data_IF_592648608225
#
_entry.id   IF_592648608225
#
_cell.length_a   1.000
_cell.length_b   1.000
_cell.length_c   1.000
_cell.angle_alpha   90.00
_cell.angle_beta   90.00
_cell.angle_gamma   90.00
#
_symmetry.space_group_name_H-M   'P 1'
#
loop_
_entity.id
_entity.type
_entity.pdbx_description
1 polymer ?
#
# COMPACT_ATOMS: atom_id res chain seq x y z
N UNK A 1 15.60 -8.88 18.12
CA UNK A 1 15.00 -9.48 17.33
C UNK A 1 14.21 -9.22 16.21
N UNK A 2 14.88 -9.58 14.79
CA UNK A 2 14.29 -9.34 13.75
C UNK A 2 12.76 -9.02 13.22
N UNK A 3 12.49 -7.76 12.57
CA UNK A 3 10.94 -7.83 12.60
C UNK A 3 10.52 -9.28 11.62
N UNK A 4 9.24 -10.06 12.12
CA UNK A 4 8.62 -10.71 11.46
C UNK A 4 7.70 -10.31 10.05
N UNK A 5 7.65 -10.14 9.03
CA UNK A 5 6.77 -10.07 8.11
C UNK A 5 5.96 -11.27 7.26
N UNK A 6 4.93 -11.44 7.31
CA UNK A 6 4.07 -12.13 6.42
C UNK A 6 3.60 -11.54 4.83
N UNK A 7 3.83 -12.17 4.18
CA UNK A 7 3.54 -11.88 2.68
C UNK A 7 2.54 -13.18 2.31
N UNK A 8 1.67 -12.07 1.55
CA UNK A 8 0.39 -12.79 1.26
C UNK A 8 0.51 -12.70 -0.68
N UNK A 9 1.00 -14.37 -1.09
CA UNK A 9 0.73 -14.14 -2.40
C UNK A 9 -0.45 -15.14 -2.84
N UNK A 10 -1.26 -15.49 -2.01
CA UNK A 10 -2.69 -16.64 -2.43
C UNK A 10 -3.46 -15.95 -2.88
N UNK A 11 -3.57 -14.41 -3.40
CA UNK A 11 -5.06 -13.49 -3.76
C UNK A 11 -3.98 -13.11 -5.21
N UNK A 12 -3.19 -13.54 -5.79
CA UNK A 12 -3.14 -13.00 -6.99
C UNK A 12 -2.10 -11.76 -6.99
N UNK A 13 -1.61 -11.28 -5.80
CA UNK A 13 -0.42 -9.93 -5.76
C UNK A 13 0.56 -9.99 -7.00
N UNK A 14 0.45 -8.98 -7.04
CA UNK A 14 1.69 -8.72 -8.38
C UNK A 14 3.02 -7.59 -7.71
N UNK A 15 2.90 -7.78 -6.53
CA UNK A 15 4.22 -6.97 -5.80
C UNK A 15 4.55 -7.98 -4.59
N UNK A 16 5.62 -8.68 -4.66
CA UNK A 16 6.55 -9.36 -3.63
C UNK A 16 7.43 -8.59 -2.86
N UNK A 17 7.66 -8.71 -1.65
CA UNK A 17 7.86 -7.79 -0.76
C UNK A 17 9.86 -7.69 -0.83
N UNK A 18 10.45 -6.30 -0.95
CA UNK A 18 11.45 -6.15 -1.09
C UNK A 18 12.58 -6.65 -0.15
N UNK A 19 12.72 -7.99 -0.16
CA UNK A 19 13.92 -8.41 0.86
C UNK A 19 15.53 -7.82 0.89
N UNK A 20 15.83 -8.24 -0.81
CA UNK A 20 17.65 -7.74 -1.12
C UNK A 20 17.89 -6.72 -0.59
N UNK A 21 17.18 -5.59 -0.31
CA UNK A 21 17.22 -4.37 0.29
C UNK A 21 17.66 -3.90 1.58
N UNK A 22 17.03 -5.02 1.82
CA UNK A 22 16.74 -4.86 3.70
C UNK A 22 17.92 -5.90 4.35
N UNK A 23 18.60 -5.73 5.33
CA UNK A 23 19.53 -6.63 6.11
C UNK A 23 18.69 -7.56 6.69
N UNK A 24 19.05 -9.36 6.21
CA UNK A 24 18.64 -10.23 6.90
C UNK A 24 18.63 -9.84 8.96
N UNK A 25 19.28 -9.42 8.56
CA UNK A 25 19.79 -9.25 10.49
C UNK A 25 18.36 -8.59 11.35
N UNK A 26 17.80 -7.83 10.07
CA UNK A 26 16.60 -6.93 10.82
C UNK A 26 15.72 -7.74 10.72
N UNK A 27 15.48 -8.61 9.87
CA UNK A 27 14.26 -8.73 9.03
C UNK A 27 14.02 -9.78 8.80
N UNK A 28 13.03 -10.97 8.98
CA UNK A 28 12.51 -12.37 8.87
C UNK A 28 11.46 -12.50 7.89
N UNK A 29 11.06 -12.69 6.60
CA UNK A 29 10.33 -12.13 5.70
C UNK A 29 9.80 -13.80 5.24
N UNK A 30 8.49 -14.47 5.25
CA UNK A 30 7.72 -15.37 5.23
C UNK A 30 6.41 -15.35 3.98
N UNK A 31 6.19 -16.10 3.00
CA UNK A 31 5.42 -16.06 2.64
C UNK A 31 3.82 -17.05 2.54
N UNK A 32 2.53 -16.86 2.41
CA UNK A 32 1.72 -17.47 2.04
C UNK A 32 1.29 -17.57 0.94
N UNK A 33 1.76 -18.36 -0.39
CA UNK A 33 1.29 -19.36 -1.38
C UNK A 33 0.13 -19.40 -1.60
N UNK A 34 -0.60 -19.47 -2.79
CA UNK A 34 -1.92 -20.20 -3.69
C UNK A 34 -2.34 -21.28 -3.17
N UNK A 35 -1.31 -22.23 -2.35
CA UNK A 35 -2.18 -23.47 -1.42
C UNK A 35 -2.21 -23.38 -0.49
N UNK A 36 -1.32 -22.25 0.33
CA UNK A 36 -1.68 -21.98 1.92
C UNK A 36 -3.19 -21.24 2.48
N UNK A 37 -3.09 -21.40 3.51
CA UNK A 37 -4.23 -20.83 4.26
C UNK A 37 -4.10 -19.81 4.98
N UNK A 38 -4.68 -18.71 4.45
CA UNK A 38 -4.63 -17.20 5.29
C UNK A 38 -5.91 -17.69 6.18
N UNK A 39 -5.20 -17.93 7.28
CA UNK A 39 -6.13 -17.95 8.20
C UNK A 39 -5.28 -16.93 9.71
N UNK A 40 -5.77 -17.14 10.47
CA UNK A 40 -5.15 -16.17 12.26
C UNK A 40 -4.22 -16.93 12.48
N UNK A 41 -4.19 -18.74 12.41
CA UNK A 41 -2.66 -18.89 12.72
C UNK A 41 -1.53 -18.85 12.60
N UNK A 42 -2.10 -18.87 10.75
CA UNK A 42 -1.21 -18.46 9.92
C UNK A 42 -0.08 -17.10 10.15
N UNK A 43 -0.69 -16.31 10.65
CA UNK A 43 -0.33 -14.85 11.27
C UNK A 43 0.12 -14.58 12.54
N UNK A 44 -0.37 -15.55 13.56
CA UNK A 44 -0.04 -15.11 14.70
C UNK A 44 1.22 -14.32 15.37
N UNK A 45 2.35 -15.11 14.76
CA UNK A 45 3.61 -15.17 15.04
C UNK A 45 4.02 -14.07 14.45
N UNK A 46 3.46 -13.30 13.48
CA UNK A 46 3.98 -12.25 12.66
C UNK A 46 4.10 -11.09 13.42
N UNK A 47 4.50 -10.24 13.19
CA UNK A 47 4.78 -8.58 13.74
C UNK A 47 3.91 -7.80 12.56
N UNK A 48 3.95 -8.05 10.93
CA UNK A 48 3.23 -7.57 10.14
C UNK A 48 2.54 -8.35 8.82
N UNK A 49 1.48 -8.31 8.30
CA UNK A 49 0.78 -8.82 7.20
C UNK A 49 1.33 -7.37 5.85
N UNK A 50 1.93 -8.35 4.84
CA UNK A 50 2.15 -7.41 3.62
C UNK A 50 0.78 -8.16 2.53
N UNK A 51 -0.12 -7.09 2.16
CA UNK A 51 -0.20 -7.59 0.45
C UNK A 51 0.00 -6.69 -0.22
N UNK A 52 0.92 -7.09 -1.46
CA UNK A 52 1.21 -6.11 -2.46
C UNK A 52 -0.21 -6.31 -3.62
N UNK A 53 -0.92 -5.07 -4.24
CA UNK A 53 -0.89 -4.63 -4.86
C UNK A 53 -2.14 -6.22 -5.81
N UNK A 54 -3.54 -6.36 -5.45
CA UNK A 54 -4.16 -7.72 -5.74
C UNK A 54 -4.48 -7.28 -6.62
N UNK A 55 -4.44 -7.83 -8.23
CA UNK A 55 -5.08 -7.75 -9.58
C UNK A 55 -6.18 -8.71 -9.55
N UNK A 56 -7.49 -8.32 -9.68
CA UNK A 56 -8.33 -9.26 -10.34
C UNK A 56 -8.64 -9.12 -11.45
N UNK A 57 -8.12 -10.11 -11.87
CA UNK A 57 -8.82 -10.71 -13.64
C UNK A 57 -10.32 -11.33 -13.68
N UNK A 58 -10.97 -10.56 -14.96
CA UNK A 58 -12.63 -10.87 -15.09
C UNK A 58 -12.66 -12.30 -14.86
N UNK A 59 -11.85 -13.26 -15.00
CA UNK A 59 -12.52 -15.01 -14.84
C UNK A 59 -11.84 -15.47 -13.61
N UNK A 60 -11.39 -14.70 -12.52
CA UNK A 60 -10.36 -15.49 -11.53
C UNK A 60 -11.20 -15.59 -9.93
N UNK A 61 -12.40 -16.28 -9.75
CA UNK A 61 -12.88 -16.25 -8.16
C UNK A 61 -12.13 -16.83 -7.14
N UNK A 62 -10.75 -17.08 -7.57
CA UNK A 62 -9.54 -17.19 -6.16
C UNK A 62 -9.10 -15.88 -5.90
N UNK A 63 -9.29 -14.26 -6.60
CA UNK A 63 -8.44 -13.54 -6.22
C UNK A 63 -9.44 -12.54 -4.97
N UNK A 64 -10.22 -13.33 -4.33
CA UNK A 64 -11.24 -12.76 -3.46
C UNK A 64 -10.95 -13.20 -1.88
N UNK A 65 -10.83 -12.07 -1.19
CA UNK A 65 -11.00 -13.28 0.27
C UNK A 65 -12.17 -13.33 0.84
N UNK A 66 -12.14 -14.51 1.21
CA UNK A 66 -12.98 -15.21 1.82
C UNK A 66 -13.67 -14.59 3.57
N UNK A 67 -14.55 -14.64 3.50
CA UNK A 67 -15.61 -14.06 4.96
C UNK A 67 -14.52 -14.27 5.97
N UNK A 68 -13.78 -15.52 6.08
CA UNK A 68 -13.67 -15.88 7.30
C UNK A 68 -11.73 -15.48 7.34
N UNK A 69 -11.34 -15.53 6.36
CA UNK A 69 -9.80 -14.34 6.19
C UNK A 69 -10.18 -13.19 6.01
N UNK A 70 -11.07 -12.27 5.80
CA UNK A 70 -10.94 -11.10 6.49
C UNK A 70 -11.66 -10.93 7.86
N UNK A 71 -11.96 -12.14 8.62
CA UNK A 71 -11.98 -12.02 10.17
C UNK A 71 -10.92 -12.26 10.55
N UNK A 72 -9.80 -13.45 9.81
CA UNK A 72 -8.44 -13.24 10.66
C UNK A 72 -7.34 -12.41 10.49
N UNK A 73 -7.33 -11.91 9.26
CA UNK A 73 -7.28 -10.35 8.83
C UNK A 73 -7.35 -9.41 9.92
N UNK A 74 -8.52 -9.07 10.25
CA UNK A 74 -9.17 -7.86 11.61
C UNK A 74 -8.85 -8.59 12.64
N UNK A 75 -8.75 -9.87 13.03
CA UNK A 75 -8.53 -10.07 14.46
C UNK A 75 -6.97 -10.21 14.84
N UNK A 76 -6.18 -10.27 13.59
CA UNK A 76 -4.97 -10.42 13.61
C UNK A 76 -4.41 -8.74 13.99
N UNK A 77 -4.68 -7.91 13.03
CA UNK A 77 -4.85 -6.35 13.07
C UNK A 77 -5.29 -5.47 14.30
N UNK A 78 -6.70 -6.19 15.23
CA UNK A 78 -6.97 -6.25 15.87
C UNK A 78 -6.51 -6.28 17.37
N UNK A 79 -5.55 -7.03 17.31
CA UNK A 79 -4.94 -7.57 18.51
C UNK A 79 -3.50 -6.95 18.79
N UNK A 80 -3.03 -6.24 17.72
CA UNK A 80 -1.97 -5.33 17.57
C UNK A 80 -0.92 -5.59 16.36
N UNK A 81 -1.64 -6.70 15.38
CA UNK A 81 -0.70 -6.71 14.17
C UNK A 81 0.12 -5.21 13.24
N UNK A 82 0.62 -5.19 12.64
CA UNK A 82 0.57 -4.20 11.53
C UNK A 82 0.24 -4.89 10.11
N UNK A 83 -0.15 -3.81 9.58
CA UNK A 83 -0.49 -4.20 8.03
C UNK A 83 -0.29 -3.35 7.19
N UNK A 84 0.45 -3.52 5.83
CA UNK A 84 0.84 -2.54 4.96
C UNK A 84 0.38 -3.52 3.49
N UNK A 85 -0.50 -2.07 3.01
CA UNK A 85 -1.18 -3.09 1.81
C UNK A 85 -0.78 -1.78 0.49
N UNK A 86 -0.12 -2.38 -0.52
CA UNK A 86 0.14 -1.67 -1.89
C UNK A 86 -1.01 -1.93 -2.71
N UNK A 87 -1.24 -0.43 -3.36
CA UNK A 87 -2.15 -0.49 -4.53
C UNK A 87 -1.12 0.56 -5.35
N UNK A 88 -1.57 0.36 -6.98
CA UNK A 88 -0.95 1.23 -7.84
C UNK A 88 -2.17 1.70 -9.11
N UNK A 89 -2.03 2.00 -9.98
CA UNK A 89 -2.38 2.35 -11.27
C UNK A 89 -3.47 0.75 -12.20
N UNK A 90 -4.56 0.60 -12.14
CA UNK A 90 -5.15 -0.47 -12.51
C UNK A 90 -5.60 -1.66 -11.23
N UNK A 91 -4.70 -1.13 -9.52
CA UNK A 91 -4.96 -2.05 -8.43
C UNK A 91 -6.69 -2.43 -8.17
N UNK A 92 -6.85 -3.04 -7.77
CA UNK A 92 -8.54 -3.55 -7.42
C UNK A 92 -9.57 -3.51 -8.82
N UNK A 93 -8.46 -3.67 -10.17
CA UNK A 93 -9.36 -3.40 -11.01
C UNK A 93 -10.78 -4.20 -11.51
N UNK A 94 -11.68 -4.44 -10.68
CA UNK A 94 -13.04 -5.10 -10.65
C UNK A 94 -13.69 -3.99 -11.35
N UNK A 95 -14.37 -3.90 -12.44
CA UNK A 95 -15.12 -3.35 -13.37
C UNK A 95 -16.85 -3.28 -11.90
N UNK A 96 -16.69 -4.23 -11.31
CA UNK A 96 -17.97 -3.99 -10.64
C UNK A 96 -17.24 -3.28 -9.06
N UNK A 97 -16.86 -2.01 -8.61
CA UNK A 97 -15.78 -1.55 -7.97
C UNK A 97 -16.72 -2.09 -6.39
N UNK A 98 -17.87 -2.89 -6.51
CA UNK A 98 -18.67 -3.38 -5.32
C UNK A 98 -17.85 -4.02 -4.92
N UNK A 99 -16.70 -4.84 -5.27
CA UNK A 99 -16.29 -6.35 -5.25
C UNK A 99 -14.99 -6.17 -4.77
N UNK A 100 -14.40 -5.20 -4.41
CA UNK A 100 -12.76 -5.32 -4.82
C UNK A 100 -12.07 -5.37 -3.34
N UNK A 101 -11.03 -6.42 -3.59
CA UNK A 101 -10.87 -7.02 -2.49
C UNK A 101 -10.21 -6.29 -1.29
N UNK A 102 -9.95 -5.20 -1.89
CA UNK A 102 -9.10 -4.13 -0.80
C UNK A 102 -10.07 -3.37 -0.27
N UNK A 103 -11.38 -3.56 -0.86
CA UNK A 103 -12.62 -2.63 -0.43
C UNK A 103 -13.15 -3.11 1.41
N UNK A 104 -12.98 -4.32 0.83
CA UNK A 104 -13.09 -5.47 2.27
C UNK A 104 -12.78 -4.95 3.24
N UNK A 105 -11.38 -4.85 3.13
CA UNK A 105 -10.55 -4.48 3.72
C UNK A 105 -10.53 -2.37 4.77
N UNK A 106 -11.61 -2.02 4.50
CA UNK A 106 -11.54 -0.66 4.49
C UNK A 106 -11.50 -0.23 5.79
N UNK A 107 -12.28 -0.83 6.53
CA UNK A 107 -12.12 -0.64 8.35
C UNK A 107 -11.05 -0.80 9.11
N UNK A 108 -10.28 -1.49 8.38
CA UNK A 108 -8.70 -1.40 9.15
C UNK A 108 -7.76 -0.22 8.51
N UNK A 109 -8.07 -0.75 7.00
CA UNK A 109 -6.84 0.76 6.01
C UNK A 109 -7.49 1.93 5.78
N UNK A 110 -8.49 2.03 6.45
CA UNK A 110 -9.53 3.52 6.25
C UNK A 110 -9.74 3.86 4.64
N UNK A 111 -9.28 3.17 4.10
CA UNK A 111 -9.29 3.23 2.55
C UNK A 111 -10.54 2.43 2.01
N UNK A 112 -11.80 3.34 1.53
CA UNK A 112 -12.98 3.29 0.65
C UNK A 112 -12.79 2.62 -0.40
N UNK A 113 -11.78 3.58 -1.41
CA UNK A 113 -11.61 3.26 -2.35
C UNK A 113 -10.51 3.32 -2.82
N UNK A 114 -9.81 2.43 -3.83
CA UNK A 114 -8.63 3.60 -4.75
C UNK A 114 -9.46 3.01 -6.09
N UNK A 115 -8.77 4.93 -6.89
CA UNK A 115 -9.03 5.05 -8.09
C UNK A 115 -8.63 4.51 -8.87
N UNK A 116 -9.09 3.90 -10.10
CA UNK A 116 -8.47 3.15 -11.28
C UNK A 116 -8.23 3.79 -12.03
N UNK A 117 -6.90 4.09 -12.48
CA UNK A 117 -6.16 5.45 -13.24
C UNK A 117 -4.90 5.91 -12.32
N UNK A 118 -4.35 6.34 -12.86
CA UNK A 118 -2.80 7.05 -12.47
C UNK A 118 -2.73 8.81 -12.27
N UNK A 119 -2.17 9.25 -11.19
CA UNK A 119 -1.86 10.53 -11.38
C UNK A 119 -0.91 11.20 -12.30
N UNK A 120 -1.32 12.00 -12.26
CA UNK A 120 0.01 13.12 -13.53
C UNK A 120 0.37 14.06 -12.74
N UNK A 121 1.38 14.58 -12.45
CA UNK A 121 1.93 15.44 -11.50
C UNK A 121 2.31 16.97 -12.77
N UNK A 122 2.19 17.74 -11.93
CA UNK A 122 2.78 18.92 -13.05
C UNK A 122 4.18 18.92 -12.86
N UNK A 123 4.56 19.83 -13.46
CA UNK A 123 6.04 19.91 -13.89
C UNK A 123 7.15 20.07 -12.79
N UNK A 124 7.01 20.24 -12.03
CA UNK A 124 8.41 20.01 -10.69
C UNK A 124 8.09 18.69 -9.69
N UNK A 125 6.99 18.08 -9.97
CA UNK A 125 6.36 17.45 -8.40
C UNK A 125 6.47 15.94 -9.67
N UNK A 126 7.78 15.41 -10.56
CA UNK A 126 7.47 14.16 -11.15
C UNK A 126 9.16 14.21 -11.88
N UNK A 127 9.62 12.70 -11.71
CA UNK A 127 10.67 12.29 -12.21
C UNK A 127 10.73 11.75 -13.79
N UNK A 128 11.24 12.32 -14.62
CA UNK A 128 11.44 12.15 -16.30
C UNK A 128 9.64 12.03 -17.10
N UNK A 129 8.76 11.20 -15.78
CA UNK A 129 7.95 11.33 -16.97
C UNK A 129 6.60 11.54 -15.51
N UNK A 130 5.25 12.47 -15.94
CA UNK A 130 4.68 12.97 -15.30
C UNK A 130 3.42 11.94 -14.29
N UNK A 131 4.05 10.25 -14.78
CA UNK A 131 3.63 9.15 -14.17
C UNK A 131 4.13 9.00 -12.49
N UNK A 132 5.68 9.26 -12.52
CA UNK A 132 6.56 9.15 -11.83
C UNK A 132 6.57 9.98 -10.64
N UNK A 133 5.40 10.12 -9.88
CA UNK A 133 5.38 11.61 -8.73
C UNK A 133 6.23 11.43 -8.14
N UNK A 134 7.05 12.81 -7.72
CA UNK A 134 7.87 13.19 -6.97
C UNK A 134 7.20 13.92 -5.59
N UNK A 135 7.27 13.61 -4.27
CA UNK A 135 6.79 13.71 -2.92
C UNK A 135 8.00 14.91 -2.31
N UNK A 136 8.17 15.72 -2.28
CA UNK A 136 9.11 16.65 -1.39
C UNK A 136 8.19 17.39 -0.53
N UNK A 137 6.57 17.70 -0.17
CA UNK A 137 6.11 18.01 0.98
C UNK A 137 5.51 16.88 1.71
N UNK A 138 5.85 17.09 2.58
CA UNK A 138 5.73 16.10 3.56
C UNK A 138 4.86 15.95 5.26
N UNK A 139 3.69 15.53 5.40
CA UNK A 139 3.10 15.81 6.79
C UNK A 139 4.12 15.21 7.49
N UNK A 140 4.12 16.22 8.99
CA UNK A 140 4.56 15.52 9.86
C UNK A 140 4.24 14.74 10.24
N UNK A 141 4.90 12.93 10.55
CA UNK A 141 4.29 11.97 10.97
C UNK A 141 5.76 11.10 11.47
N UNK A 142 5.81 9.74 12.28
CA UNK A 142 6.83 9.00 12.60
C UNK A 142 7.12 8.28 11.32
N UNK A 143 6.28 8.03 10.60
CA UNK A 143 6.87 7.42 8.96
C UNK A 143 7.70 8.26 8.43
N UNK A 144 7.35 9.62 8.10
CA UNK A 144 8.41 10.94 7.15
C UNK A 144 9.10 11.45 7.79
N UNK A 145 9.66 10.57 9.08
CA UNK A 145 10.94 11.70 9.93
C UNK A 145 12.03 11.20 9.25
N UNK A 146 12.89 12.18 8.74
CA UNK A 146 13.73 12.26 8.37
C UNK A 146 13.78 12.09 6.62
N UNK A 147 12.49 11.84 6.03
CA UNK A 147 12.29 11.89 4.50
C UNK A 147 12.21 13.28 4.15
N UNK A 148 13.09 13.48 2.97
CA UNK A 148 13.33 14.45 1.98
C UNK A 148 12.56 14.82 0.48
N UNK A 149 12.69 13.15 -0.01
CA UNK A 149 11.95 12.89 -0.88
C UNK A 149 11.47 11.70 -1.67
N UNK A 150 10.37 11.51 -1.95
CA UNK A 150 9.64 9.93 -2.05
C UNK A 150 9.51 9.86 -3.74
N UNK A 151 9.46 9.28 -4.32
CA UNK A 151 8.90 8.50 -5.60
C UNK A 151 7.72 7.33 -5.92
N UNK A 152 6.66 7.67 -6.08
CA UNK A 152 5.70 6.70 -6.74
C UNK A 152 5.56 6.94 -7.81
N UNK A 153 6.16 5.77 -8.32
CA UNK A 153 5.40 5.87 -10.07
C UNK A 153 4.24 4.86 -10.04
N UNK A 154 3.29 5.22 -10.97
CA UNK A 154 2.15 4.82 -11.06
C UNK A 154 1.15 4.82 -10.50
N UNK A 155 1.50 5.64 -9.41
CA UNK A 155 0.46 5.85 -8.43
C UNK A 155 -0.85 6.20 -8.36
N UNK A 156 -1.94 5.87 -7.72
CA UNK A 156 -3.85 5.97 -7.93
C UNK A 156 -3.88 6.69 -6.32
N UNK A 157 -4.97 7.77 -5.92
CA UNK A 157 -5.34 8.04 -5.05
C UNK A 157 -6.98 7.21 -4.03
N UNK A 158 -6.96 7.83 -3.01
CA UNK A 158 -7.83 7.40 -2.15
C UNK A 158 -9.41 8.18 -1.70
N UNK A 159 -10.02 7.72 -1.74
CA UNK A 159 -11.07 7.72 -1.03
C UNK A 159 -11.41 7.38 0.37
N UNK A 160 -11.45 8.10 1.58
CA UNK A 160 -10.86 7.73 2.69
C UNK A 160 -12.48 7.46 3.93
N UNK A 161 -12.56 7.11 4.24
CA UNK A 161 -13.43 7.34 5.36
C UNK A 161 -13.08 8.17 6.48
N UNK A 162 -14.51 8.60 7.17
CA UNK A 162 -14.50 9.52 8.09
C UNK A 162 -13.55 8.61 9.72
N UNK A 163 -13.04 8.12 9.72
CA UNK A 163 -12.61 7.03 11.08
C UNK A 163 -11.08 7.07 10.65
N UNK A 164 -10.90 7.71 11.82
CA UNK A 164 -9.37 7.37 12.42
C UNK A 164 -8.39 7.31 10.89
N UNK A 165 -8.50 7.98 10.06
CA UNK A 165 -7.45 7.43 9.56
C UNK A 165 -6.44 9.71 8.86
N UNK A 166 -5.49 9.39 8.67
CA UNK A 166 -4.59 10.55 8.65
C UNK A 166 -3.49 10.23 7.32
N UNK A 167 -4.20 11.42 6.47
CA UNK A 167 -3.26 11.36 5.69
C UNK A 167 -2.16 11.85 5.62
N UNK A 168 -0.82 10.75 5.38
CA UNK A 168 0.43 11.82 5.63
C UNK A 168 1.62 11.75 4.42
N UNK A 169 0.78 11.28 3.28
CA UNK A 169 1.41 12.00 1.67
C UNK A 169 0.56 12.04 0.70
N UNK A 170 -0.05 13.56 0.53
CA UNK A 170 -0.75 14.23 -0.58
C UNK A 170 -0.37 14.49 -2.00
N UNK A 171 -0.49 14.25 -3.28
CA UNK A 171 -0.44 15.15 -4.25
C UNK A 171 -0.48 16.90 -4.22
N UNK A 172 -0.17 17.31 -5.48
CA UNK A 172 0.14 18.74 -5.09
C UNK A 172 -1.68 19.21 -5.63
N UNK A 173 -1.28 20.90 -5.46
CA UNK A 173 -2.65 21.13 -6.18
C UNK A 173 -3.26 21.19 -7.81
N UNK A 174 -1.63 20.95 -8.25
CA UNK A 174 -1.79 20.41 -9.67
C UNK A 174 -1.99 19.64 -10.53
N UNK A 175 -1.94 18.42 -9.50
CA UNK A 175 -2.31 16.94 -9.84
C UNK A 175 -3.21 16.72 -10.88
N UNK A 176 -3.32 16.17 -12.29
CA UNK A 176 -4.14 15.89 -12.73
C UNK A 176 -4.01 13.95 -12.58
N UNK A 177 -5.17 13.26 -12.56
CA UNK A 177 -5.66 11.87 -13.05
C UNK A 177 -6.11 11.67 -14.35
N UNK A 178 -5.24 10.58 -14.91
CA UNK A 178 -5.30 9.60 -15.84
C UNK A 178 -6.16 8.50 -16.26
N UNK A 179 -7.99 8.68 -16.32
CA UNK A 179 -8.89 7.12 -16.10
C UNK A 179 -8.16 6.15 -16.71
N UNK A 180 -8.14 4.55 -16.22
CA UNK A 180 -7.66 3.42 -16.86
C UNK A 180 -8.71 3.78 -18.33
N UNK A 181 -9.82 3.82 -17.82
CA UNK A 181 -10.83 3.22 -19.19
C UNK A 181 -11.10 4.15 -20.50
N UNK A 182 -10.75 5.42 -20.18
CA UNK A 182 -11.05 6.60 -21.20
C UNK A 182 -10.02 7.29 -22.36
N UNK A 183 -9.08 7.30 -21.22
CA UNK A 183 -7.56 8.15 -21.32
C UNK A 183 -7.55 9.30 -21.12
N UNK A 184 -8.93 9.83 -20.18
CA UNK A 184 -9.69 11.09 -20.22
C UNK A 184 -8.29 11.52 -18.92
N UNK A 185 -8.22 12.90 -18.84
CA UNK A 185 -7.64 14.00 -17.69
C UNK A 185 -8.09 14.41 -17.24
N UNK A 186 -8.61 14.28 -15.80
CA UNK A 186 -9.10 15.50 -15.13
C UNK A 186 -8.21 16.11 -14.67
N UNK A 187 -8.56 17.23 -13.65
CA UNK A 187 -7.91 17.60 -12.24
C UNK A 187 -8.52 17.50 -11.25
N UNK A 188 -7.36 16.68 -10.20
CA UNK A 188 -7.89 16.34 -8.78
C UNK A 188 -7.18 16.82 -8.03
N UNK A 189 -6.35 17.87 -8.06
CA UNK A 189 -5.33 18.01 -7.17
C UNK A 189 -5.09 17.70 -5.85
N UNK A 190 -4.86 17.82 -4.88
CA UNK A 190 -4.21 17.56 -3.47
C UNK A 190 -5.26 16.26 -3.04
N UNK A 191 -4.68 15.22 -3.36
CA UNK A 191 -5.41 14.12 -3.15
C UNK A 191 -4.32 13.32 -2.03
N UNK A 192 -5.14 12.44 -1.46
CA UNK A 192 -4.09 11.38 -0.17
C UNK A 192 -3.74 10.22 -1.40
N UNK A 193 -2.72 9.98 -1.19
CA UNK A 193 -1.92 8.76 -1.77
C UNK A 193 -1.03 7.50 -0.96
N UNK A 194 -0.70 8.22 0.40
CA UNK A 194 -0.69 7.37 0.94
C UNK A 194 -0.93 7.88 2.74
N UNK A 195 -1.48 6.97 3.61
CA UNK A 195 -2.39 7.21 4.80
C UNK A 195 -2.21 6.05 6.14
N UNK A 196 -2.68 6.35 6.74
CA UNK A 196 -2.41 5.58 7.88
C UNK A 196 -3.53 5.70 8.84
N UNK A 197 -4.05 4.53 9.37
CA UNK A 197 -5.05 4.01 10.04
C UNK A 197 -4.40 3.19 11.76
N UNK A 198 -5.63 2.96 12.33
CA UNK A 198 -5.52 2.33 13.20
C UNK A 198 -6.60 1.79 13.27
N UNK A 199 -6.97 0.41 13.71
CA UNK A 199 -7.79 -0.75 14.26
C UNK A 199 -7.42 -1.47 15.10
N UNK A 200 -7.83 -0.96 16.58
CA UNK A 200 -8.06 -1.30 18.03
C UNK A 200 -6.96 -1.22 18.30
N UNK A 201 -6.24 -2.45 18.68
CA UNK A 201 -4.74 -2.36 18.85
C UNK A 201 -3.69 -2.49 17.27
N UNK A 202 -3.73 -2.62 16.88
CA UNK A 202 -3.09 -2.42 15.55
C UNK A 202 -3.39 -1.77 14.69
N UNK A 203 -2.37 -1.46 13.63
CA UNK A 203 -1.78 -0.31 12.75
C UNK A 203 -1.67 -0.32 11.18
N UNK A 204 -2.25 0.37 10.69
CA UNK A 204 -1.80 0.45 9.40
C UNK A 204 -1.39 1.69 8.31
N UNK A 205 -0.73 1.27 7.39
CA UNK A 205 -0.11 1.79 6.26
C UNK A 205 -1.03 0.91 4.95
N UNK A 206 -1.24 2.52 3.92
CA UNK A 206 -2.09 2.27 2.93
C UNK A 206 -1.15 2.88 2.05
N UNK A 207 -0.41 2.34 0.53
CA UNK A 207 0.48 3.43 -0.75
C UNK A 207 -0.41 3.09 -2.02
N UNK A 208 -0.48 4.01 -2.31
CA UNK A 208 -1.52 4.20 -3.97
C UNK A 208 -0.28 4.17 -4.73
N UNK A 209 0.93 3.79 -4.42
CA UNK A 209 1.71 2.68 -5.37
C UNK A 209 2.29 1.47 -5.20
N UNK A 210 2.21 0.49 -5.83
CA UNK A 210 2.81 -0.50 -5.92
C UNK A 210 4.48 -0.67 -6.53
N UNK A 211 5.20 -0.18 -7.33
CA UNK A 211 6.14 0.18 -7.99
C UNK A 211 6.75 0.66 -7.10
N UNK A 212 6.40 1.68 -6.07
CA UNK A 212 7.78 2.28 -5.07
C UNK A 212 8.80 1.32 -4.58
N UNK A 213 8.00 -0.33 -4.30
CA UNK A 213 8.68 -1.19 -3.64
C UNK A 213 9.86 -2.23 -4.61
N UNK A 214 9.78 -1.76 -6.03
CA UNK A 214 10.38 -2.55 -7.26
C UNK A 214 11.85 -2.01 -6.79
N UNK A 215 12.64 -3.51 -6.59
CA UNK A 215 13.91 -3.11 -6.43
C UNK A 215 15.17 -2.82 -7.71
N UNK A 216 14.20 -3.68 -8.65
CA UNK A 216 15.03 -3.04 -10.19
C UNK A 216 14.18 -2.01 -10.88
N UNK A 217 14.11 -1.22 -10.07
CA UNK A 217 13.17 0.26 -11.21
C UNK A 217 13.62 1.47 -10.57
N UNK A 218 14.19 2.15 -11.87
CA UNK A 218 15.02 3.66 -11.35
C UNK A 218 14.58 4.51 -10.37
N UNK A 219 12.62 4.05 -10.57
CA UNK A 219 12.12 4.96 -9.62
C UNK A 219 11.21 4.55 -8.85
N UNK A 220 11.78 3.00 -8.11
CA UNK A 220 11.46 2.13 -7.37
C UNK A 220 12.17 2.31 -5.74
N UNK A 221 12.48 1.21 -5.36
CA UNK A 221 12.95 1.43 -3.51
C UNK A 221 13.95 2.18 -3.68
N UNK A 222 15.30 2.14 -4.41
CA UNK A 222 16.52 2.82 -4.30
C UNK A 222 16.29 4.60 -5.28
N UNK A 223 15.02 4.79 -4.95
CA UNK A 223 14.84 6.38 -5.66
C UNK A 223 14.33 7.12 -4.21
N UNK A 224 14.90 8.52 -4.33
CA UNK A 224 14.75 9.10 -3.13
C UNK A 224 15.07 7.92 -2.01
N UNK A 225 14.14 9.10 -1.01
CA UNK A 225 14.35 8.21 0.49
C UNK A 225 13.13 7.10 0.43
N UNK A 226 12.83 6.12 -0.88
CA UNK A 226 11.93 5.27 -0.60
C UNK A 226 12.14 3.89 0.52
N UNK A 227 13.74 3.63 0.41
CA UNK A 227 14.03 2.70 1.25
C UNK A 227 13.86 3.04 2.54
N UNK A 228 14.25 4.13 2.72
CA UNK A 228 14.24 4.56 4.75
C UNK A 228 12.58 4.64 4.65
N UNK A 229 11.76 5.21 3.88
CA UNK A 229 10.61 5.07 4.16
C UNK A 229 9.66 3.92 4.54
N UNK A 230 10.25 3.05 3.76
CA UNK A 230 9.79 1.35 4.10
C UNK A 230 10.43 0.98 5.12
N UNK A 231 11.39 1.27 5.69
CA UNK A 231 11.88 1.07 6.95
C UNK A 231 11.55 1.67 7.91
N UNK A 232 11.16 2.92 7.75
CA UNK A 232 9.77 3.81 8.78
C UNK A 232 8.54 3.36 8.85
N UNK A 233 8.29 2.93 8.15
CA UNK A 233 6.68 1.90 7.72
C UNK A 233 6.84 0.28 8.71
N UNK A 234 7.75 -0.41 8.02
CA UNK A 234 7.52 -1.40 9.19
C UNK A 234 8.25 -0.64 10.67
N UNK A 235 8.98 0.07 11.29
CA UNK A 235 9.21 0.41 12.53
C UNK A 235 7.74 1.12 13.83
N UNK A 236 7.27 1.84 12.66
CA UNK A 236 6.25 2.20 12.89
C UNK A 236 4.97 0.94 13.18
N UNK A 237 4.74 -0.17 12.03
CA UNK A 237 3.68 -0.86 12.43
C UNK A 237 4.02 -2.02 13.31
N UNK A 238 5.31 -2.29 13.65
CA UNK A 238 5.75 -2.80 14.82
C UNK A 238 5.60 -2.26 16.09
N UNK A 239 5.28 -1.30 15.84
CA UNK A 239 5.47 -0.39 17.55
C UNK A 239 6.95 -0.05 18.12
N UNK A 240 7.52 0.25 17.27
CA UNK A 240 8.81 0.71 18.14
C UNK A 240 9.59 2.68 17.86
N UNK A 241 8.06 2.97 16.70
CA UNK A 241 8.83 4.48 17.01
C UNK A 241 6.87 5.10 16.41
#
# INVERSE_FOLDING_TARGET
MPYKIIVDLSHSEQVEFPELALSEDDYDVDYIDKNDVLDFDALEDYDILFIGNIQHTKNKKTDKFTPDQLKDIKRFVGEGGGFLLTSGAGGDNNISMKQGSIRVLYKITGVRRFWNGKILEASSNFLVKKKNVLITELFSHSITKGITELVFPNCTFFNLTEEEVEDIISTSEKAGFEYHYNDEVGNVGKVPICVVSKFFRGRSVTVGSSEWLLEDNDFGLDAGDNLKFLDNIIKWLSFEI
#
